data_IF_014363289743
#
_entry.id   IF_014363289743
#
_cell.length_a   1.000
_cell.length_b   1.000
_cell.length_c   1.000
_cell.angle_alpha   90.00
_cell.angle_beta   90.00
_cell.angle_gamma   90.00
#
_symmetry.space_group_name_H-M   'P 1'
#
loop_
_entity.id
_entity.type
_entity.pdbx_description
1 polymer ?
#
# COMPACT_ATOMS: atom_id res chain seq x y z
N UNK A 1 0.36 21.65 15.57
CA UNK A 1 1.20 20.15 15.94
C UNK A 1 2.52 20.76 14.94
N UNK A 2 3.80 20.83 15.26
CA UNK A 2 4.95 20.75 13.86
C UNK A 2 4.77 19.62 13.41
N UNK A 3 5.06 19.19 11.93
CA UNK A 3 5.15 18.11 11.42
C UNK A 3 5.84 16.98 11.30
N UNK A 4 6.83 17.15 12.27
CA UNK A 4 7.92 16.43 12.64
C UNK A 4 7.35 15.79 14.07
N UNK A 5 6.41 15.98 14.69
CA UNK A 5 5.98 15.27 15.87
C UNK A 5 4.91 13.65 15.35
N UNK A 6 4.40 14.24 14.16
CA UNK A 6 3.34 13.69 13.92
C UNK A 6 3.34 12.27 13.78
N UNK A 7 4.35 11.56 13.01
CA UNK A 7 4.93 10.26 12.75
C UNK A 7 5.53 9.31 14.33
N UNK A 8 6.06 10.49 15.16
CA UNK A 8 6.53 9.86 16.34
C UNK A 8 5.15 9.59 17.43
N UNK A 9 4.00 10.48 17.38
CA UNK A 9 3.18 10.29 18.06
C UNK A 9 2.07 9.46 17.35
N UNK A 10 1.82 8.93 15.82
CA UNK A 10 1.45 8.05 15.93
C UNK A 10 1.88 6.68 15.64
N UNK A 11 3.70 6.54 15.87
CA UNK A 11 4.49 5.39 16.44
C UNK A 11 4.48 5.29 17.98
N UNK A 12 3.60 6.47 18.60
CA UNK A 12 3.50 6.21 20.28
C UNK A 12 1.85 4.97 20.46
N UNK A 13 1.31 5.47 19.29
CA UNK A 13 0.08 4.36 19.39
C UNK A 13 0.34 2.85 18.60
N UNK A 14 1.25 2.98 18.35
CA UNK A 14 1.83 1.36 17.94
C UNK A 14 0.67 0.00 17.36
N UNK A 15 0.68 -0.80 16.78
CA UNK A 15 1.90 -0.78 15.70
C UNK A 15 0.93 0.76 14.59
N UNK A 16 2.14 0.84 13.63
CA UNK A 16 1.27 1.86 12.67
C UNK A 16 1.33 0.81 11.72
N UNK A 17 -0.55 0.76 11.07
CA UNK A 17 -0.32 -0.52 10.33
C UNK A 17 -0.92 -0.06 8.57
N UNK A 18 -0.35 -0.05 7.79
CA UNK A 18 -0.18 0.89 6.66
C UNK A 18 -0.35 0.16 5.41
N UNK A 19 -1.60 0.82 4.54
CA UNK A 19 -1.87 0.09 2.99
C UNK A 19 -0.81 0.61 2.30
N UNK A 20 0.10 -0.37 1.16
CA UNK A 20 0.94 -0.61 0.66
C UNK A 20 0.41 0.31 -0.73
N UNK A 21 1.25 1.48 -0.87
CA UNK A 21 1.22 1.92 -2.26
C UNK A 21 1.31 0.72 -3.75
N UNK A 22 -0.09 0.94 -4.30
CA UNK A 22 0.01 -0.41 -5.33
C UNK A 22 -0.46 0.36 -6.51
N UNK A 23 0.21 0.29 -7.93
CA UNK A 23 0.01 1.02 -9.12
C UNK A 23 -1.47 0.25 -9.52
N UNK A 24 -2.34 0.50 -10.05
CA UNK A 24 -3.56 0.58 -10.73
C UNK A 24 -4.69 -0.56 -9.81
N UNK A 25 -4.53 -0.40 -7.81
CA UNK A 25 -5.01 -0.61 -7.20
C UNK A 25 -5.76 0.39 -5.89
N UNK A 26 -4.38 1.17 -5.53
CA UNK A 26 -4.62 1.98 -4.17
C UNK A 26 -5.64 3.44 -4.98
N UNK A 27 -6.47 3.28 -5.65
CA UNK A 27 -7.05 4.38 -5.83
C UNK A 27 -8.35 4.92 -5.11
N UNK A 28 -8.91 5.87 -4.97
CA UNK A 28 -9.59 6.41 -3.64
C UNK A 28 -10.51 5.85 -3.51
N UNK A 29 -11.51 4.68 -4.23
CA UNK A 29 -12.71 3.63 -4.04
C UNK A 29 -12.08 2.62 -3.40
N UNK A 30 -10.79 2.51 -3.76
CA UNK A 30 -10.08 0.92 -2.76
C UNK A 30 -9.70 1.96 -1.42
N UNK A 31 -9.31 2.51 -1.19
CA UNK A 31 -8.71 3.06 -0.21
C UNK A 31 -10.13 3.52 0.86
N UNK A 32 -11.64 3.37 0.28
CA UNK A 32 -12.19 4.20 1.17
C UNK A 32 -12.80 2.87 1.53
N UNK A 33 -13.05 1.82 0.53
CA UNK A 33 -12.98 0.35 1.09
C UNK A 33 -12.32 -0.10 2.32
N UNK A 34 -10.97 0.39 2.00
CA UNK A 34 -10.04 -0.56 3.29
C UNK A 34 -10.16 0.34 4.77
N UNK A 35 -10.57 1.91 4.94
CA UNK A 35 -10.93 2.87 5.60
C UNK A 35 -12.10 2.37 6.33
N UNK A 36 -13.07 2.22 5.24
CA UNK A 36 -14.29 1.45 5.73
C UNK A 36 -14.52 0.37 6.88
N UNK A 37 -13.38 -0.49 6.95
CA UNK A 37 -13.33 -1.97 7.35
C UNK A 37 -12.10 -1.71 8.23
N UNK A 38 -11.24 -1.30 8.10
CA UNK A 38 -9.91 -0.69 9.16
C UNK A 38 -9.66 0.72 9.59
N UNK A 39 -10.51 1.57 10.04
CA UNK A 39 -10.64 3.07 9.89
C UNK A 39 -9.51 3.99 10.41
N UNK A 40 -8.38 2.99 11.21
CA UNK A 40 -6.96 3.49 11.96
C UNK A 40 -5.82 3.33 11.83
N UNK A 41 -6.22 2.53 9.78
CA UNK A 41 -4.70 1.89 9.23
C UNK A 41 -4.41 3.76 7.70
N UNK A 42 -2.94 3.71 8.08
CA UNK A 42 -2.58 4.76 6.84
C UNK A 42 -2.71 3.86 5.78
N UNK A 43 -3.51 4.79 4.74
CA UNK A 43 -3.64 4.77 3.42
C UNK A 43 -2.86 5.49 2.22
N UNK A 44 -1.75 4.48 1.47
CA UNK A 44 -0.79 5.07 0.38
C UNK A 44 -1.80 5.52 -0.79
N UNK A 45 -2.23 6.65 -1.51
CA UNK A 45 -2.15 6.70 -2.64
C UNK A 45 -1.57 5.68 -4.09
N UNK A 46 -2.35 5.65 -5.39
CA UNK A 46 -1.09 5.03 -6.09
C UNK A 46 -0.11 5.99 -6.51
N UNK A 47 1.89 5.58 -7.50
CA UNK A 47 2.71 6.20 -7.51
C UNK A 47 2.18 7.41 -8.81
N UNK A 48 2.24 8.69 -8.63
CA UNK A 48 2.29 9.67 -9.94
C UNK A 48 3.83 10.29 -9.74
N UNK A 49 4.15 10.21 -11.63
CA UNK A 49 5.33 11.07 -11.51
C UNK A 49 4.98 12.36 -11.01
N UNK A 50 6.13 12.96 -10.83
CA UNK A 50 6.20 14.07 -10.38
C UNK A 50 6.38 15.28 -11.49
N UNK A 51 7.09 15.05 -12.47
CA UNK A 51 7.45 15.71 -13.77
C UNK A 51 5.54 15.81 -14.28
N UNK A 52 4.83 14.77 -14.43
CA UNK A 52 3.35 14.64 -14.92
C UNK A 52 2.05 14.87 -13.72
N UNK A 53 2.42 15.63 -12.49
CA UNK A 53 1.74 15.89 -11.73
C UNK A 53 1.89 18.00 -12.41
N UNK A 54 2.92 18.26 -11.97
CA UNK A 54 3.30 19.13 -12.31
C UNK A 54 3.35 20.19 -13.86
N UNK A 55 3.71 18.81 -15.09
CA UNK A 55 2.85 19.08 -16.13
C UNK A 55 1.71 19.62 -16.94
N UNK A 56 0.89 18.43 -16.36
CA UNK A 56 -0.35 18.36 -16.98
C UNK A 56 -1.15 18.08 -15.43
N UNK A 57 -2.07 19.24 -15.91
CA UNK A 57 -3.15 19.84 -15.02
C UNK A 57 -4.38 19.16 -14.90
N UNK A 58 -4.71 18.15 -15.97
CA UNK A 58 -5.33 17.06 -16.09
C UNK A 58 -5.24 16.15 -15.17
N UNK A 59 -3.89 15.71 -15.26
CA UNK A 59 -3.23 14.62 -14.35
C UNK A 59 -3.73 15.09 -12.56
N UNK A 60 -3.13 16.05 -12.48
CA UNK A 60 -3.15 16.60 -11.25
C UNK A 60 -4.91 16.46 -10.50
N UNK A 61 -5.74 17.14 -11.03
CA UNK A 61 -6.83 17.18 -10.89
C UNK A 61 -7.51 15.96 -11.08
N UNK A 62 -7.32 15.01 -11.43
CA UNK A 62 -7.72 13.87 -11.35
C UNK A 62 -7.54 12.78 -10.38
N UNK A 63 -6.07 13.06 -9.85
CA UNK A 63 -5.35 12.20 -9.06
C UNK A 63 -5.47 12.78 -7.41
N UNK A 64 -5.16 13.94 -7.56
CA UNK A 64 -5.17 14.82 -6.29
C UNK A 64 -6.50 15.05 -5.14
N UNK A 65 -7.57 15.25 -5.88
CA UNK A 65 -8.36 14.95 -5.16
C UNK A 65 -9.07 13.88 -4.37
N UNK A 66 -9.13 14.08 -3.13
CA UNK A 66 -9.57 12.69 -2.33
C UNK A 66 -10.83 13.16 -1.17
N UNK A 67 -11.36 11.99 -0.65
CA UNK A 67 -12.71 12.37 -0.15
C UNK A 67 -12.43 12.39 1.86
N UNK A 68 -13.02 12.97 2.49
CA UNK A 68 -13.06 12.88 3.85
C UNK A 68 -12.52 11.50 4.51
N UNK A 69 -13.25 10.54 4.21
CA UNK A 69 -13.52 9.02 4.74
C UNK A 69 -12.08 8.51 4.28
N UNK A 70 -11.52 8.57 3.63
CA UNK A 70 -10.13 8.11 2.94
C UNK A 70 -9.12 8.94 3.87
N UNK A 71 -9.29 9.91 4.74
CA UNK A 71 -8.16 10.53 5.32
C UNK A 71 -7.09 9.78 6.58
N UNK A 72 -6.55 9.38 6.90
CA UNK A 72 -5.61 10.41 6.47
C UNK A 72 -4.68 9.60 5.33
N UNK A 73 -4.40 10.61 3.96
CA UNK A 73 -4.04 10.08 2.45
C UNK A 73 -2.98 10.60 2.50
N UNK A 74 -1.94 9.81 1.79
CA UNK A 74 -0.56 9.20 1.69
C UNK A 74 -0.06 9.83 0.02
N UNK A 75 0.20 10.67 -0.45
CA UNK A 75 0.49 10.83 -1.67
C UNK A 75 1.88 9.95 -2.04
N UNK A 76 2.11 8.75 -2.74
CA UNK A 76 3.36 8.73 -3.44
C UNK A 76 4.14 9.47 -4.73
N UNK A 77 5.16 10.48 -4.87
CA UNK A 77 5.81 10.19 -6.04
C UNK A 77 6.85 9.51 -6.71
N UNK A 78 7.38 9.58 -8.07
CA UNK A 78 8.20 8.66 -8.71
C UNK A 78 8.78 9.92 -9.37
N UNK A 79 10.32 9.76 -9.79
CA UNK A 79 10.93 10.73 -10.79
C UNK A 79 12.38 10.46 -10.54
N UNK A 80 12.95 11.77 -10.71
CA UNK A 80 14.56 11.64 -10.51
C UNK A 80 14.93 13.22 -10.54
N UNK A 81 14.24 13.99 -11.12
CA UNK A 81 14.38 15.97 -11.07
C UNK A 81 13.69 16.12 -9.61
N UNK A 82 14.51 16.91 -8.91
CA UNK A 82 14.68 17.23 -7.65
C UNK A 82 13.75 18.30 -7.48
N UNK A 83 13.82 19.64 -8.31
CA UNK A 83 12.78 20.69 -8.72
C UNK A 83 11.69 20.50 -8.71
N UNK A 84 11.13 19.32 -9.74
CA UNK A 84 9.73 18.58 -10.10
C UNK A 84 9.13 17.68 -8.74
N UNK A 85 10.07 17.29 -8.05
CA UNK A 85 9.65 16.68 -6.80
C UNK A 85 9.50 17.84 -5.62
N UNK A 86 9.57 19.01 -5.69
CA UNK A 86 9.87 19.90 -4.36
C UNK A 86 8.04 20.43 -4.62
N UNK A 87 8.18 20.86 -6.64
CA UNK A 87 6.92 21.66 -6.84
C UNK A 87 5.68 20.76 -6.37
N UNK A 88 5.91 19.18 -7.08
CA UNK A 88 4.63 18.47 -7.14
C UNK A 88 4.57 18.03 -5.61
N UNK A 89 5.25 18.22 -4.84
CA UNK A 89 5.02 18.06 -3.55
C UNK A 89 4.35 19.35 -2.66
N UNK A 90 4.66 20.07 -3.13
CA UNK A 90 3.40 22.05 -2.77
C UNK A 90 2.08 21.56 -3.18
N UNK A 91 2.17 21.01 -4.77
CA UNK A 91 0.84 20.59 -5.03
C UNK A 91 0.13 19.63 -4.08
N UNK A 92 0.94 18.88 -3.21
CA UNK A 92 0.34 17.63 -3.32
C UNK A 92 -0.15 18.00 -1.60
N UNK A 93 0.41 19.03 -0.78
CA UNK A 93 0.13 19.88 0.39
C UNK A 93 -1.12 20.88 0.36
N UNK A 94 -1.07 21.42 -0.93
CA UNK A 94 -2.15 22.18 -1.30
C UNK A 94 -3.62 21.05 -1.14
N UNK A 95 -3.31 19.88 -1.68
CA UNK A 95 -4.69 19.38 -1.90
C UNK A 95 -5.05 19.10 -0.76
N UNK A 96 -4.27 19.23 0.85
CA UNK A 96 -4.85 18.61 1.94
C UNK A 96 -4.70 17.15 2.31
N UNK A 97 -3.49 16.58 1.56
CA UNK A 97 -2.92 14.89 1.72
C UNK A 97 -1.86 15.11 2.97
N UNK A 98 -2.30 14.24 4.03
CA UNK A 98 -1.54 14.06 5.14
C UNK A 98 -0.17 14.55 5.12
N UNK A 99 0.25 13.36 4.62
CA UNK A 99 2.10 13.70 4.04
C UNK A 99 2.23 12.99 2.69
N UNK A 100 3.55 13.42 2.03
CA UNK A 100 3.97 12.87 0.55
C UNK A 100 5.22 11.89 0.71
N UNK A 101 5.24 10.74 -0.04
CA UNK A 101 6.08 9.64 0.14
C UNK A 101 6.48 9.68 -1.37
N UNK A 102 8.02 9.24 -1.49
CA UNK A 102 8.71 8.86 -2.14
C UNK A 102 9.11 7.56 -2.78
N UNK A 103 8.98 7.20 -3.72
CA UNK A 103 8.96 5.73 -4.89
C UNK A 103 10.80 5.77 -4.87
N UNK A 104 11.28 4.90 -4.32
CA UNK A 104 12.86 4.55 -4.21
C UNK A 104 12.79 2.70 -4.33
N UNK A 105 11.58 2.64 -4.42
CA UNK A 105 11.50 0.82 -4.48
C UNK A 105 10.89 0.15 -5.58
N UNK A 106 10.28 0.53 -6.40
CA UNK A 106 9.68 0.10 -7.64
C UNK A 106 10.43 -0.57 -8.72
N UNK A 107 10.51 -1.80 -8.73
CA UNK A 107 11.64 -2.54 -9.28
C UNK A 107 10.83 -2.72 -10.99
N UNK A 108 10.02 -2.28 -11.64
CA UNK A 108 9.72 -2.30 -12.60
C UNK A 108 10.37 -1.66 -13.46
N UNK A 109 10.98 -2.85 -14.82
CA UNK A 109 12.18 -2.41 -15.66
C UNK A 109 12.24 -1.13 -16.33
N UNK A 110 10.78 -0.58 -16.87
CA UNK A 110 10.42 0.91 -17.32
C UNK A 110 10.85 1.73 -16.46
N UNK A 111 10.34 1.77 -15.00
CA UNK A 111 10.62 2.88 -14.37
C UNK A 111 12.56 2.95 -14.09
N UNK A 112 12.69 1.83 -13.85
CA UNK A 112 14.36 1.83 -13.66
C UNK A 112 15.52 2.11 -14.61
N UNK A 113 14.98 1.84 -16.08
CA UNK A 113 15.63 2.52 -16.93
C UNK A 113 15.32 3.67 -16.85
N UNK A 114 14.19 4.90 -16.78
CA UNK A 114 14.38 6.20 -16.84
C UNK A 114 15.26 7.10 -15.76
N UNK A 115 15.50 6.18 -14.83
CA UNK A 115 16.40 6.53 -13.55
C UNK A 115 15.23 6.80 -12.28
N UNK A 116 14.58 6.28 -12.10
CA UNK A 116 13.61 5.96 -11.26
C UNK A 116 13.55 4.76 -10.33
N UNK A 117 12.80 5.39 -9.28
CA UNK A 117 12.17 4.16 -8.47
C UNK A 117 13.17 3.54 -7.77
N UNK A 118 13.89 2.07 -7.86
CA UNK A 118 14.39 1.70 -6.99
C UNK A 118 16.29 2.00 -7.70
N UNK A 119 16.32 2.44 -8.80
CA UNK A 119 17.55 2.95 -9.32
C UNK A 119 18.47 4.06 -8.57
N UNK A 120 17.66 5.17 -8.03
CA UNK A 120 17.50 6.12 -6.60
C UNK A 120 18.84 5.77 -6.09
N UNK A 121 18.52 3.95 -5.37
CA UNK A 121 19.30 3.73 -4.87
C UNK A 121 20.63 3.34 -4.88
N UNK A 122 21.30 4.02 -5.83
CA UNK A 122 22.41 3.81 -6.35
C UNK A 122 22.72 5.09 -7.14
N UNK A 123 21.79 6.04 -7.55
CA UNK A 123 21.84 7.47 -7.22
C UNK A 123 21.59 8.07 -6.44
N UNK A 124 22.49 8.16 -5.49
CA UNK A 124 22.37 8.77 -3.59
C UNK A 124 22.56 10.33 -3.82
N UNK A 125 22.93 11.12 -4.39
CA UNK A 125 23.12 12.06 -4.55
C UNK A 125 22.02 12.96 -5.16
N UNK A 126 21.35 12.74 -6.36
CA UNK A 126 20.03 12.73 -6.75
C UNK A 126 18.83 12.27 -5.66
N UNK A 127 18.89 11.04 -4.68
CA UNK A 127 17.79 10.45 -4.04
C UNK A 127 17.95 11.64 -2.70
N UNK A 128 19.00 11.75 -2.18
CA UNK A 128 19.44 13.10 -0.73
C UNK A 128 19.09 14.25 -1.72
N UNK A 129 19.47 14.90 -2.61
CA UNK A 129 19.09 16.22 -3.00
C UNK A 129 16.80 15.94 -3.46
N UNK A 130 16.71 14.74 -3.53
CA UNK A 130 15.28 15.08 -3.65
C UNK A 130 14.64 15.24 -2.21
N UNK A 131 14.49 14.60 -0.88
CA UNK A 131 14.37 14.56 0.08
C UNK A 131 14.73 15.96 0.37
N UNK A 132 15.80 16.31 0.46
CA UNK A 132 15.96 17.88 0.74
C UNK A 132 15.64 19.16 0.67
N UNK A 133 14.96 18.39 -1.22
CA UNK A 133 14.63 19.72 -1.29
C UNK A 133 12.68 19.86 -1.51
N UNK A 134 12.25 18.81 -1.28
CA UNK A 134 11.15 18.34 -0.77
C UNK A 134 10.80 18.65 0.75
N UNK A 135 12.08 18.70 1.66
CA UNK A 135 11.76 18.73 3.00
C UNK A 135 11.95 20.24 3.05
N UNK A 136 12.40 20.91 2.27
CA UNK A 136 12.08 22.51 2.27
C UNK A 136 11.24 22.86 1.84
N UNK A 137 10.43 22.62 0.42
CA UNK A 137 9.42 23.42 -0.36
C UNK A 137 7.90 23.18 0.95
N UNK A 138 8.06 22.09 1.67
CA UNK A 138 6.50 21.53 2.34
C UNK A 138 6.82 21.48 3.79
N UNK A 139 5.61 21.80 4.51
CA UNK A 139 5.39 21.70 6.19
C UNK A 139 4.56 20.57 6.26
N UNK A 140 4.28 19.72 5.79
CA UNK A 140 3.78 18.06 5.52
C UNK A 140 5.10 17.64 5.80
N UNK A 141 4.88 16.27 6.68
CA UNK A 141 5.75 15.03 6.58
C UNK A 141 6.34 14.92 5.13
N UNK A 142 7.42 14.16 4.81
CA UNK A 142 7.85 13.53 4.13
C UNK A 142 8.47 12.17 3.85
N UNK A 143 7.78 11.20 3.55
CA UNK A 143 8.61 9.84 3.61
C UNK A 143 8.94 9.57 2.62
N UNK A 144 9.86 8.27 2.88
CA UNK A 144 10.46 7.63 1.51
C UNK A 144 10.37 5.86 1.64
N UNK A 145 9.60 5.33 0.62
CA UNK A 145 9.47 3.70 0.59
C UNK A 145 10.76 3.39 -0.53
N UNK A 146 11.68 2.44 0.41
CA UNK A 146 12.85 1.94 -0.18
C UNK A 146 12.41 0.45 -0.49
N UNK A 147 13.81 -0.28 -0.75
CA UNK A 147 14.17 -2.09 -0.61
C UNK A 147 15.32 -2.30 -0.03
N UNK A 148 15.87 -3.14 0.57
CA UNK A 148 17.13 -3.22 1.25
C UNK A 148 18.21 -2.88 0.46
N UNK A 149 18.72 -2.54 -1.03
CA UNK A 149 19.24 -1.98 -1.80
C UNK A 149 19.40 -3.07 -3.11
N UNK A 150 20.61 -2.66 -4.41
CA UNK A 150 20.43 -2.80 -5.45
C UNK A 150 20.49 -4.35 -5.62
N UNK A 151 21.32 -5.01 -5.06
CA UNK A 151 22.05 -6.30 -4.81
C UNK A 151 22.08 -7.52 -3.61
N UNK A 152 22.51 -6.38 -2.56
CA UNK A 152 22.41 -6.62 -1.00
C UNK A 152 22.18 -5.53 0.28
N UNK A 153 21.87 -5.91 1.08
CA UNK A 153 21.65 -4.68 2.13
C UNK A 153 22.88 -4.15 3.12
N UNK A 154 24.01 -4.48 2.59
CA UNK A 154 25.51 -3.62 3.00
C UNK A 154 25.02 -2.10 3.19
N UNK A 155 24.86 -1.60 1.93
CA UNK A 155 24.43 -0.22 2.31
C UNK A 155 23.20 0.44 2.47
N UNK A 156 22.38 0.07 3.27
CA UNK A 156 20.97 0.05 3.49
C UNK A 156 20.73 1.19 5.01
N UNK A 157 22.07 0.91 6.02
CA UNK A 157 22.02 1.80 7.21
C UNK A 157 22.60 3.13 6.49
N UNK A 158 23.62 3.23 5.47
CA UNK A 158 24.27 4.46 5.12
C UNK A 158 23.09 5.62 4.44
N UNK A 159 22.77 4.63 3.14
CA UNK A 159 21.53 5.21 2.61
C UNK A 159 20.52 5.88 3.15
N UNK A 160 19.82 5.31 4.47
CA UNK A 160 18.65 5.76 4.86
C UNK A 160 19.20 6.65 6.25
N UNK A 161 20.30 6.50 6.84
CA UNK A 161 20.61 8.01 7.78
C UNK A 161 21.02 9.39 6.81
N UNK A 162 21.18 8.90 5.31
CA UNK A 162 21.28 10.04 4.42
C UNK A 162 19.80 10.94 4.29
N UNK A 163 19.50 9.74 4.02
CA UNK A 163 17.51 10.06 4.10
C UNK A 163 17.34 10.75 5.27
N UNK A 164 17.27 10.80 6.34
CA UNK A 164 16.99 10.93 7.74
C UNK A 164 17.64 12.41 7.77
N UNK A 165 18.98 12.56 7.70
CA UNK A 165 19.80 13.61 7.54
C UNK A 165 19.30 14.73 6.35
N UNK A 166 18.91 14.72 5.40
CA UNK A 166 18.05 15.27 4.12
C UNK A 166 16.63 15.72 4.59
N UNK A 167 16.22 15.02 5.02
CA UNK A 167 14.87 15.47 6.26
C UNK A 167 13.94 14.63 5.99
N UNK A 168 13.81 13.16 5.51
CA UNK A 168 12.95 12.40 5.73
C UNK A 168 12.71 12.50 6.89
N UNK A 169 11.24 11.69 7.07
CA UNK A 169 10.64 11.65 8.79
C UNK A 169 10.36 10.67 8.98
N UNK A 170 9.98 9.81 7.83
CA UNK A 170 10.00 7.89 8.13
C UNK A 170 10.42 7.36 7.14
N UNK A 171 11.01 6.32 7.35
CA UNK A 171 10.96 5.02 5.93
C UNK A 171 10.45 4.05 6.03
N UNK A 172 9.98 3.50 5.03
CA UNK A 172 9.19 1.89 4.81
C UNK A 172 10.20 1.54 3.59
N UNK A 173 10.46 0.39 4.72
CA UNK A 173 11.60 -0.77 3.51
C UNK A 173 11.08 -1.68 2.90
N UNK A 174 10.81 -2.27 2.07
CA UNK A 174 10.66 -3.54 1.44
C UNK A 174 11.81 -4.61 1.45
N UNK A 175 11.16 -5.53 2.00
CA UNK A 175 12.50 -6.43 3.04
C UNK A 175 13.05 -7.49 1.47
N UNK A 176 13.13 -6.97 0.67
CA UNK A 176 13.57 -7.26 -0.52
C UNK A 176 14.94 -6.33 -1.28
N UNK A 177 15.95 -6.86 -2.34
CA UNK A 177 16.34 -6.21 -3.08
C UNK A 177 15.78 -5.63 -3.98
N UNK A 178 16.37 -5.05 -5.11
CA UNK A 178 16.11 -4.32 -6.49
C UNK A 178 15.94 -5.94 -7.05
N UNK A 179 17.40 -6.78 -7.11
CA UNK A 179 17.31 -7.77 -8.04
C UNK A 179 16.43 -9.23 -7.72
N UNK A 180 15.82 -9.52 -6.28
CA UNK A 180 15.11 -10.52 -5.84
C UNK A 180 14.10 -9.68 -6.59
N UNK A 181 13.68 -8.68 -6.85
CA UNK A 181 12.11 -8.17 -7.51
C UNK A 181 10.99 -8.73 -6.16
N UNK A 182 10.36 -9.91 -6.57
CA UNK A 182 9.35 -10.65 -5.93
C UNK A 182 10.00 -12.17 -5.54
N UNK A 183 10.74 -12.43 -5.68
CA UNK A 183 11.12 -13.58 -5.60
C UNK A 183 11.99 -13.82 -4.30
N UNK A 184 11.59 -15.77 -3.82
CA UNK A 184 12.05 -15.09 -2.55
C UNK A 184 11.15 -15.11 -1.23
N UNK A 185 12.08 -15.36 -0.07
CA UNK A 185 11.49 -14.66 1.29
C UNK A 185 11.81 -13.11 1.39
N UNK A 186 10.94 -12.69 1.87
CA UNK A 186 11.45 -11.29 2.38
C UNK A 186 12.27 -11.32 3.83
N UNK A 187 13.84 -10.75 3.41
CA UNK A 187 14.55 -10.77 5.36
C UNK A 187 14.06 -9.16 5.37
N UNK A 188 13.87 -9.53 6.81
CA UNK A 188 13.40 -8.80 7.97
C UNK A 188 14.69 -7.94 8.75
N UNK A 189 15.38 -9.02 9.14
CA UNK A 189 17.04 -8.87 9.60
C UNK A 189 17.10 -7.41 9.41
N UNK A 190 17.75 -7.06 8.50
CA UNK A 190 18.50 -5.92 8.39
C UNK A 190 17.38 -4.58 8.35
N UNK A 191 16.19 -4.71 8.26
CA UNK A 191 15.57 -3.56 9.13
C UNK A 191 15.46 -3.54 10.59
N UNK A 192 15.52 -4.35 11.72
CA UNK A 192 15.83 -4.25 13.07
C UNK A 192 17.31 -3.33 13.22
N UNK A 193 18.44 -4.22 12.46
CA UNK A 193 19.74 -2.95 12.54
C UNK A 193 19.55 -1.60 11.61
N UNK A 194 19.00 -1.53 10.96
CA UNK A 194 18.61 -0.07 10.60
C UNK A 194 17.90 0.48 11.81
N UNK A 195 17.30 -0.07 12.71
CA UNK A 195 16.19 0.86 13.35
C UNK A 195 16.91 1.25 14.44
N UNK A 196 17.69 0.47 14.97
CA UNK A 196 18.75 1.13 15.86
C UNK A 196 19.68 2.45 15.78
N UNK A 197 20.03 2.44 14.68
CA UNK A 197 20.51 3.78 13.72
C UNK A 197 19.45 4.69 13.61
N UNK A 198 18.72 4.60 12.91
CA UNK A 198 17.50 5.64 12.91
C UNK A 198 16.91 6.38 14.23
N UNK A 199 16.89 7.74 14.09
CA UNK A 199 15.61 8.15 15.21
C UNK A 199 14.55 8.32 14.98
N UNK A 200 14.36 8.15 13.03
CA UNK A 200 12.65 8.11 12.64
C UNK A 200 11.82 7.04 12.63
N UNK A 201 10.79 6.78 12.26
CA UNK A 201 10.07 5.42 12.74
C UNK A 201 10.77 4.96 11.34
N UNK A 202 10.27 3.83 11.50
CA UNK A 202 11.11 2.36 10.67
C UNK A 202 9.60 1.70 9.96
N UNK A 203 8.86 1.42 8.75
CA UNK A 203 8.26 0.65 8.63
C UNK A 203 8.65 -0.69 7.85
N UNK A 204 8.47 -1.90 8.20
CA UNK A 204 8.55 -3.27 7.63
C UNK A 204 7.46 -3.66 6.68
N UNK A 205 8.00 -4.03 5.46
CA UNK A 205 6.90 -4.48 4.20
C UNK A 205 7.85 -5.94 3.60
N UNK A 206 6.80 -6.45 3.49
CA UNK A 206 7.18 -7.73 2.36
C UNK A 206 6.73 -8.64 2.96
N UNK A 207 6.22 -9.70 2.54
CA UNK A 207 5.07 -10.85 2.60
C UNK A 207 4.58 -10.26 3.92
N UNK A 208 3.75 -9.93 4.62
CA UNK A 208 2.66 -9.80 5.45
C UNK A 208 1.56 -9.61 4.81
N UNK A 209 0.61 -11.01 6.20
CA UNK A 209 0.07 -11.81 5.36
C UNK A 209 -1.61 -11.02 5.55
N UNK A 210 -1.70 -10.19 6.83
CA UNK A 210 -2.79 -9.91 8.33
C UNK A 210 -1.69 -9.21 9.05
N UNK A 211 -2.74 -8.36 10.02
CA UNK A 211 -2.43 -7.62 10.84
C UNK A 211 -1.88 -8.23 11.93
N UNK A 212 -2.11 -9.64 12.37
CA UNK A 212 -1.08 -10.62 13.25
C UNK A 212 0.03 -11.14 12.88
N UNK A 213 -0.35 -11.49 11.41
CA UNK A 213 1.38 -11.44 10.89
C UNK A 213 2.25 -10.38 11.18
N UNK A 214 1.89 -9.04 10.94
CA UNK A 214 2.61 -7.91 10.62
C UNK A 214 3.41 -7.52 11.89
N UNK A 215 2.20 -7.83 13.18
CA UNK A 215 2.56 -7.30 14.69
C UNK A 215 3.84 -8.86 15.17
N UNK A 216 3.49 -9.88 14.65
CA UNK A 216 4.65 -10.97 15.17
C UNK A 216 5.68 -10.31 14.21
N UNK A 217 6.09 -9.61 12.84
CA UNK A 217 7.12 -9.61 12.13
C UNK A 217 7.99 -8.39 13.23
N UNK A 218 7.05 -7.63 13.39
CA UNK A 218 8.42 -5.98 14.06
C UNK A 218 8.63 -6.37 15.35
N UNK A 219 7.96 -7.42 15.75
CA UNK A 219 8.67 -8.40 17.52
C UNK A 219 9.83 -9.21 17.24
N UNK A 220 10.24 -9.67 15.80
CA UNK A 220 10.93 -10.62 15.92
C UNK A 220 12.55 -10.48 16.23
N UNK A 221 12.70 -9.53 16.09
CA UNK A 221 13.59 -9.18 17.25
C UNK A 221 13.96 -9.42 18.33
N UNK A 222 13.06 -9.35 19.22
CA UNK A 222 12.76 -9.76 20.36
C UNK A 222 13.27 -11.22 20.78
N UNK A 223 12.76 -12.16 19.43
CA UNK A 223 12.63 -13.59 19.84
C UNK A 223 13.67 -14.05 19.34
N UNK A 224 14.39 -13.44 18.38
CA UNK A 224 15.64 -13.63 17.75
C UNK A 224 17.13 -13.74 19.00
N UNK A 225 16.48 -13.19 19.70
CA UNK A 225 17.93 -12.92 21.10
C UNK A 225 18.59 -11.35 20.41
N UNK A 226 18.37 -10.73 19.26
CA UNK A 226 19.29 -9.84 18.47
C UNK A 226 18.72 -8.54 19.69
N UNK A 227 18.34 -8.29 20.74
CA UNK A 227 17.97 -7.37 21.41
C UNK A 227 16.44 -7.10 21.21
N UNK A 228 15.84 -5.88 22.41
CA UNK A 228 14.67 -5.26 22.28
C UNK A 228 14.21 -4.20 21.08
N UNK A 229 14.68 -4.40 20.35
CA UNK A 229 14.70 -3.65 18.99
C UNK A 229 13.40 -4.24 18.46
N UNK A 230 12.15 -2.69 18.20
CA UNK A 230 10.77 -3.55 17.88
C UNK A 230 10.58 -2.04 16.28
N UNK A 231 10.19 -2.69 15.37
CA UNK A 231 10.05 -1.77 14.43
C UNK A 231 8.42 -0.62 14.57
N UNK A 232 8.42 0.01 14.26
CA UNK A 232 7.10 1.23 14.21
C UNK A 232 6.18 0.83 13.41
N UNK A 233 6.40 0.14 12.43
CA UNK A 233 4.78 -0.70 12.11
C UNK A 233 5.04 -1.00 10.76
N UNK A 234 3.99 -2.01 9.76
CA UNK A 234 4.02 -2.72 9.13
C UNK A 234 3.32 -2.20 7.99
N UNK A 235 3.95 -2.41 6.94
CA UNK A 235 2.90 -2.30 5.36
C UNK A 235 2.55 -3.64 4.77
N UNK A 236 1.37 -3.81 4.65
CA UNK A 236 0.43 -4.57 3.83
C UNK A 236 0.17 -4.48 2.35
N UNK A 237 0.60 -5.35 1.41
CA UNK A 237 0.31 -4.94 0.01
C UNK A 237 -0.67 -6.07 -0.71
N UNK A 238 -0.21 -6.85 -1.38
CA UNK A 238 -1.02 -7.99 -1.81
C UNK A 238 -2.14 -8.78 -1.53
N UNK A 239 -2.04 -8.90 -0.19
CA UNK A 239 -2.68 -9.35 0.88
C UNK A 239 -4.38 -9.04 0.85
N UNK A 240 -4.22 -7.26 0.57
CA UNK A 240 -5.29 -6.43 0.77
C UNK A 240 -6.54 -6.60 -0.31
N UNK A 241 -5.77 -7.87 -1.37
CA UNK A 241 -6.79 -7.50 -2.54
C UNK A 241 -8.11 -8.72 -2.18
N UNK A 242 -9.24 -8.20 -2.71
CA UNK A 242 -10.30 -8.56 -2.10
C UNK A 242 -10.59 -9.01 -0.26
N UNK A 243 -9.41 -8.36 0.38
CA UNK A 243 -9.74 -9.11 1.86
C UNK A 243 -9.34 -7.10 2.35
N UNK A 244 -10.23 -6.72 3.00
CA UNK A 244 -9.66 -5.56 3.47
C UNK A 244 -10.03 -5.66 5.09
N UNK A 245 -10.31 -6.53 5.42
CA UNK A 245 -9.96 -7.34 6.96
C UNK A 245 -8.82 -7.89 7.44
N UNK A 246 -8.25 -7.81 6.60
CA UNK A 246 -6.40 -8.57 6.57
C UNK A 246 -5.68 -7.42 7.92
N UNK A 247 -6.38 -5.78 7.95
CA UNK A 247 -5.39 -5.13 8.51
C UNK A 247 -6.31 -5.22 10.29
N UNK A 248 -7.26 -6.19 10.54
CA UNK A 248 -7.90 -6.47 11.64
C UNK A 248 -7.22 -7.69 12.19
N UNK A 249 -7.58 -8.22 13.54
CA UNK A 249 -7.19 -9.14 14.07
C UNK A 249 -7.33 -10.01 13.68
N UNK A 250 -6.60 -11.27 13.52
CA UNK A 250 -7.30 -12.89 12.79
C UNK A 250 -9.28 -13.32 13.38
N UNK A 251 -9.17 -12.78 14.51
CA UNK A 251 -10.70 -13.55 15.04
C UNK A 251 -11.82 -12.42 14.50
N UNK A 252 -11.70 -11.64 13.63
CA UNK A 252 -12.46 -10.49 13.27
C UNK A 252 -12.59 -11.08 11.50
N UNK A 253 -12.93 -12.06 11.28
CA UNK A 253 -13.27 -12.52 9.90
C UNK A 253 -15.00 -11.94 9.38
N UNK A 254 -15.24 -12.13 8.30
CA UNK A 254 -16.33 -11.24 7.71
C UNK A 254 -17.26 -12.63 7.63
N UNK A 255 -18.09 -12.27 7.99
CA UNK A 255 -19.16 -13.04 7.38
C UNK A 255 -19.89 -13.07 5.53
N UNK A 256 -20.14 -14.31 4.51
CA UNK A 256 -20.57 -13.56 3.40
C UNK A 256 -21.56 -12.44 3.37
N UNK A 257 -22.34 -12.25 3.92
CA UNK A 257 -22.97 -10.98 4.40
C UNK A 257 -22.15 -9.82 4.45
N UNK A 258 -21.19 -9.73 4.82
CA UNK A 258 -20.90 -8.61 5.25
C UNK A 258 -19.69 -8.42 3.91
N UNK A 259 -18.83 -9.42 3.63
CA UNK A 259 -18.21 -9.20 2.08
C UNK A 259 -18.63 -9.12 0.86
N UNK A 260 -20.33 -9.50 0.83
CA UNK A 260 -21.55 -8.79 -0.62
C UNK A 260 -21.95 -7.51 -0.41
N UNK A 261 -21.78 -7.28 0.92
CA UNK A 261 -21.84 -5.79 1.16
C UNK A 261 -20.94 -4.45 0.85
N UNK A 262 -19.48 -4.86 0.99
CA UNK A 262 -18.40 -4.59 0.87
C UNK A 262 -18.30 -3.94 -0.48
N UNK A 263 -18.51 -5.66 -1.49
CA UNK A 263 -18.43 -5.46 -2.87
C UNK A 263 -18.85 -4.65 -3.15
N UNK A 264 -20.69 -4.45 -3.01
CA UNK A 264 -21.83 -3.31 -3.18
C UNK A 264 -20.96 -2.08 -3.42
N UNK A 265 -20.56 -2.11 -2.01
CA UNK A 265 -19.99 -0.44 -1.78
C UNK A 265 -18.56 0.06 -2.66
N UNK A 266 -17.68 -0.79 -3.01
CA UNK A 266 -16.62 -0.94 -3.89
C UNK A 266 -17.01 -0.89 -5.57
N UNK A 267 -18.16 -1.33 -5.64
CA UNK A 267 -18.68 -1.33 -7.07
C UNK A 267 -19.23 0.36 -6.84
N UNK A 268 -20.17 0.72 -6.36
CA UNK A 268 -20.55 2.02 -6.30
C UNK A 268 -19.98 3.28 -6.03
N UNK A 269 -19.31 3.08 -5.33
CA UNK A 269 -17.44 4.21 -5.34
C UNK A 269 -16.95 4.33 -6.18
N UNK A 270 -16.60 2.89 -7.49
CA UNK A 270 -16.07 2.87 -8.80
C UNK A 270 -16.88 3.62 -9.41
N UNK A 271 -17.94 3.65 -9.74
CA UNK A 271 -19.38 4.40 -10.39
C UNK A 271 -18.95 6.05 -10.46
N UNK A 272 -19.45 6.16 -9.05
CA UNK A 272 -19.51 7.66 -8.90
C UNK A 272 -18.54 8.17 -9.25
N UNK A 273 -17.24 7.70 -8.81
CA UNK A 273 -15.73 9.13 -9.27
C UNK A 273 -15.17 8.74 -10.80
N UNK A 274 -15.97 7.60 -11.25
CA UNK A 274 -15.12 7.41 -12.84
C UNK A 274 -16.22 6.84 -13.64
N UNK A 275 -16.78 6.61 -14.19
CA UNK A 275 -17.70 6.19 -15.20
C UNK A 275 -17.42 4.75 -15.44
N UNK A 276 -17.76 4.75 -17.20
CA UNK A 276 -18.05 3.28 -17.71
C UNK A 276 -16.57 2.68 -17.83
N UNK A 277 -14.75 3.91 -17.58
CA UNK A 277 -14.07 3.09 -17.86
C UNK A 277 -13.35 2.64 -17.33
N UNK A 278 -13.79 2.75 -15.75
CA UNK A 278 -13.40 2.09 -14.26
C UNK A 278 -14.04 0.76 -13.89
N UNK A 279 -15.67 0.38 -14.37
CA UNK A 279 -15.99 -0.58 -14.67
C UNK A 279 -15.15 -1.77 -15.24
N UNK A 280 -14.09 -1.53 -15.70
CA UNK A 280 -13.37 -2.21 -16.40
C UNK A 280 -12.31 -2.79 -15.48
N UNK A 281 -11.98 -2.05 -14.72
CA UNK A 281 -11.21 -1.59 -13.22
C UNK A 281 -12.09 -2.74 -12.15
N UNK A 282 -13.09 -2.61 -12.05
CA UNK A 282 -13.76 -2.76 -10.85
C UNK A 282 -13.36 -4.42 -11.07
N UNK A 283 -14.10 -5.05 -12.16
CA UNK A 283 -13.59 -6.42 -12.27
C UNK A 283 -12.76 -7.10 -11.84
N UNK A 284 -11.36 -6.49 -11.61
CA UNK A 284 -10.34 -7.11 -11.27
C UNK A 284 -10.44 -7.00 -9.81
N UNK A 285 -11.11 -6.06 -9.23
CA UNK A 285 -11.13 -5.93 -7.55
C UNK A 285 -12.13 -7.14 -7.10
N UNK A 286 -13.17 -6.89 -7.95
CA UNK A 286 -14.90 -7.72 -7.49
C UNK A 286 -14.42 -9.23 -7.47
N UNK A 287 -13.38 -9.81 -8.60
CA UNK A 287 -13.40 -11.52 -8.28
C UNK A 287 -12.40 -11.54 -7.06
N UNK A 288 -12.06 -10.85 -6.57
CA UNK A 288 -11.13 -11.42 -5.65
C UNK A 288 -11.54 -11.29 -4.30
N UNK A 289 -12.81 -10.85 -3.90
CA UNK A 289 -13.41 -11.21 -2.65
C UNK A 289 -14.03 -12.37 -2.56
N UNK A 290 -14.34 -13.07 -3.68
CA UNK A 290 -14.82 -14.17 -3.82
C UNK A 290 -13.92 -15.20 -3.70
N UNK A 291 -14.22 -16.30 -2.37
CA UNK A 291 -13.77 -17.32 -1.95
C UNK A 291 -14.43 -17.93 -0.96
N UNK A 292 -13.98 -19.18 -1.03
CA UNK A 292 -14.33 -19.89 0.22
C UNK A 292 -15.82 -20.47 0.39
N UNK A 293 -16.57 -20.64 -0.56
CA UNK A 293 -18.08 -21.43 -0.71
C UNK A 293 -18.27 -21.65 -1.64
N UNK A 294 -19.26 -22.53 -2.10
CA UNK A 294 -19.91 -22.96 -3.30
C UNK A 294 -19.92 -23.09 -4.40
N UNK A 295 -19.75 -22.68 -6.10
CA UNK A 295 -20.12 -22.43 -7.41
C UNK A 295 -19.36 -20.88 -7.20
N UNK A 296 -18.58 -20.98 -6.44
CA UNK A 296 -17.87 -19.26 -6.39
C UNK A 296 -17.21 -18.89 -8.23
N UNK A 297 -16.95 -19.88 -8.46
CA UNK A 297 -16.38 -19.81 -10.01
C UNK A 297 -17.35 -19.31 -11.21
N UNK A 298 -18.65 -19.73 -10.67
CA UNK A 298 -19.74 -18.92 -11.64
C UNK A 298 -20.13 -17.48 -11.39
N UNK A 299 -19.76 -16.78 -10.20
CA UNK A 299 -20.02 -15.71 -9.47
C UNK A 299 -19.05 -14.97 -10.25
N UNK A 300 -17.53 -15.39 -9.66
CA UNK A 300 -16.71 -14.74 -10.81
C UNK A 300 -16.54 -14.57 -12.29
N UNK A 301 -17.18 -15.50 -12.70
CA UNK A 301 -16.92 -15.50 -14.63
C UNK A 301 -18.33 -14.43 -14.86
N UNK A 302 -19.38 -14.22 -13.94
CA UNK A 302 -20.26 -12.93 -13.78
C UNK A 302 -19.96 -12.17 -13.57
N UNK A 303 -18.74 -11.75 -12.57
CA UNK A 303 -18.16 -10.36 -12.48
C UNK A 303 -17.35 -9.81 -13.46
N UNK A 304 -16.42 -10.52 -14.22
CA UNK A 304 -15.83 -10.02 -14.87
C UNK A 304 -16.40 -9.37 -16.01
N UNK A 305 -17.85 -9.44 -16.56
CA UNK A 305 -18.85 -9.16 -17.60
C UNK A 305 -19.54 -7.83 -17.46
N UNK A 306 -19.21 -7.77 -16.13
CA UNK A 306 -20.24 -6.63 -15.74
C UNK A 306 -19.77 -5.11 -15.66
N UNK A 307 -20.75 -4.50 -16.56
CA UNK A 307 -20.45 -2.88 -17.02
C UNK A 307 -20.94 -1.89 -16.30
N UNK A 308 -22.28 -2.12 -15.10
CA UNK A 308 -22.81 -1.08 -14.48
C UNK A 308 -23.11 -1.78 -13.17
N UNK A 309 -23.15 -0.26 -12.31
CA UNK A 309 -23.02 -1.20 -11.07
C UNK A 309 -24.73 -2.14 -10.40
N UNK A 310 -25.60 -1.76 -11.42
CA UNK A 310 -26.68 -2.75 -11.52
C UNK A 310 -26.26 -4.32 -11.77
N UNK A 311 -25.77 -3.97 -12.55
CA UNK A 311 -25.48 -5.83 -12.81
C UNK A 311 -24.69 -6.25 -11.57
N UNK A 312 -23.67 -5.51 -11.07
CA UNK A 312 -22.67 -6.53 -10.11
C UNK A 312 -24.19 -6.45 -8.87
N UNK A 313 -24.91 -5.53 -8.33
CA UNK A 313 -25.97 -5.73 -7.71
C UNK A 313 -26.21 -7.10 -8.18
N UNK A 314 -27.02 -7.05 -8.58
CA UNK A 314 -27.77 -8.45 -9.71
C UNK A 314 -27.05 -9.86 -9.22
N UNK A 315 -25.27 -9.97 -9.73
CA UNK A 315 -24.61 -10.84 -8.82
C UNK A 315 -24.44 -11.15 -7.55
N UNK A 316 -24.86 -10.20 -6.96
CA UNK A 316 -24.57 -9.65 -5.56
C UNK A 316 -25.59 -10.56 -4.78
N UNK A 317 -26.94 -10.03 -5.24
CA UNK A 317 -28.65 -10.63 -4.75
C UNK A 317 -28.49 -11.98 -5.56
N UNK A 318 -28.32 -13.08 -6.75
CA UNK A 318 -28.22 -14.03 -6.97
C UNK A 318 -27.57 -14.97 -5.45
N UNK A 319 -26.05 -14.59 -5.58
CA UNK A 319 -24.76 -15.08 -4.51
C UNK A 319 -26.24 -15.26 -3.15
N UNK A 320 -26.47 -13.91 -2.78
CA UNK A 320 -27.71 -13.64 -1.42
C UNK A 320 -28.11 -14.79 -1.54
N UNK A 321 -29.19 -15.00 -2.90
CA UNK A 321 -30.52 -15.90 -2.83
C UNK A 321 -29.86 -17.06 -2.05
N UNK A 322 -29.28 -17.43 -3.71
CA UNK A 322 -28.15 -19.01 -3.51
C UNK A 322 -27.82 -19.56 -2.20
N UNK A 323 -27.08 -18.84 -1.31
CA UNK A 323 -26.28 -19.13 -0.75
C UNK A 323 -27.39 -18.11 0.91
N UNK A 324 -28.43 -18.72 0.84
CA UNK A 324 -29.01 -17.64 2.20
C UNK A 324 -28.89 -18.56 3.47
N UNK A 325 -28.67 -19.63 3.26
CA UNK A 325 -28.36 -20.28 4.57
C UNK A 325 -26.65 -20.28 5.30
N UNK A 326 -26.01 -19.88 4.30
CA UNK A 326 -24.24 -19.82 5.10
C UNK A 326 -24.13 -18.06 5.14
N UNK A 327 -25.39 -16.98 4.20
CA UNK A 327 -25.18 -15.98 5.14
C UNK A 327 -23.88 -14.84 5.77
N UNK A 328 -24.86 -15.94 7.13
CA UNK A 328 -24.23 -15.44 8.22
C UNK A 328 -23.24 -16.31 8.87
N UNK A 329 -22.35 -17.18 7.75
CA UNK A 329 -21.30 -17.84 8.15
C UNK A 329 -20.24 -16.88 7.56
N UNK A 330 -18.95 -17.43 8.58
CA UNK A 330 -17.81 -17.16 7.54
C UNK A 330 -17.24 -17.95 6.67
N UNK A 331 -16.99 -17.53 5.84
CA UNK A 331 -16.66 -18.60 4.35
C UNK A 331 -15.48 -19.20 5.12
N UNK A 332 -15.51 -20.39 4.18
CA UNK A 332 -14.08 -21.65 4.43
C UNK A 332 -13.13 -21.06 3.68
N UNK A 333 -12.20 -19.60 3.88
CA UNK A 333 -11.15 -19.24 3.12
C UNK A 333 -10.09 -20.75 2.94
N UNK A 334 -10.04 -21.87 3.01
CA UNK A 334 -9.08 -22.57 2.78
C UNK A 334 -8.06 -22.22 3.39
N UNK A 335 -7.71 -21.76 4.80
CA UNK A 335 -6.81 -21.65 5.08
C UNK A 335 -5.54 -22.85 5.87
N UNK A 336 -6.02 -23.77 4.79
CA UNK A 336 -5.07 -24.82 4.83
C UNK A 336 -3.57 -23.93 4.30
N UNK A 337 -2.23 -24.29 4.14
CA UNK A 337 -1.08 -23.43 3.93
C UNK A 337 -0.96 -23.74 2.46
N UNK A 338 -1.96 -23.68 1.51
CA UNK A 338 -1.67 -24.45 -0.02
C UNK A 338 -2.35 -23.06 -0.57
N UNK A 339 -3.35 -22.27 0.16
CA UNK A 339 -4.05 -21.01 -0.67
C UNK A 339 -3.48 -19.83 -0.62
N UNK A 340 -2.48 -19.78 0.65
CA UNK A 340 -1.15 -18.73 0.88
C UNK A 340 -0.47 -18.85 -0.39
N UNK A 341 0.11 -20.13 -0.80
CA UNK A 341 1.11 -20.38 -1.39
C UNK A 341 0.68 -19.67 -2.77
N UNK A 342 -0.51 -19.89 -3.22
CA UNK A 342 -1.36 -19.65 -4.44
C UNK A 342 -1.33 -18.16 -5.11
N UNK A 343 -1.37 -17.16 -3.74
CA UNK A 343 -1.38 -15.91 -3.20
C UNK A 343 0.34 -15.45 -3.82
N UNK A 344 0.95 -16.23 -3.58
CA UNK A 344 2.62 -15.90 -3.56
C UNK A 344 3.29 -16.24 -4.77
N UNK A 345 2.69 -16.88 -5.56
CA UNK A 345 2.57 -17.23 -7.08
C UNK A 345 1.47 -16.31 -8.48
N UNK A 346 0.61 -15.81 -7.91
CA UNK A 346 0.37 -14.68 -8.49
C UNK A 346 1.51 -13.42 -8.90
N UNK A 347 2.28 -13.74 -10.14
CA UNK A 347 3.00 -12.79 -10.91
C UNK A 347 2.15 -11.87 -11.87
N UNK A 348 1.26 -11.23 -11.04
CA UNK A 348 0.62 -10.18 -11.73
C UNK A 348 1.93 -9.00 -12.10
N UNK A 349 2.22 -9.17 -13.29
CA UNK A 349 3.10 -8.36 -14.12
C UNK A 349 2.92 -7.27 -13.93
N UNK A 350 3.84 -6.09 -12.99
CA UNK A 350 3.89 -4.86 -13.83
C UNK A 350 4.17 -4.43 -14.50
N UNK A 351 4.07 -5.28 -15.87
CA UNK A 351 4.69 -4.64 -17.07
C UNK A 351 4.48 -3.43 -17.85
#
# INVERSE_FOLDING_TARGET
MSSKSFWSDLAAQWPIAALAPMDGYCDSPYRRVMKRVAPDIITFAEFYSADGLVHSKTLADTVLPHEADEKPVIFQIFGKDPDMFAKAAVMIERSGAAWVDINMGCPAKKVVKSGHGSSLMINRDTAFRIVEEMSKAVSIPVSVKTRLGWENPELLKDFCLWLQNAGANLITVHARTYKQAFTGKADWSALFDLKRHLSIPVIGNGDVLDYDDGVKRIQESTWLGSGDTVLDGFMIGRSTFGNPWSFLPWHVRPTLREILAIMRLHGDLLWERKWRKWMLEARKHLVQYLHGFPGVKIYRQALVTVETPEMIHTVLDMIAHEHQLILDTIPDDGSSSSQMEAWRSCDIACD
#
